data_IF_612028170910
#
_entry.id   IF_612028170910
#
_cell.length_a   1.000
_cell.length_b   1.000
_cell.length_c   1.000
_cell.angle_alpha   90.00
_cell.angle_beta   90.00
_cell.angle_gamma   90.00
#
_symmetry.space_group_name_H-M   'P 1'
#
loop_
_entity.id
_entity.type
_entity.pdbx_description
1 polymer ?
#
# COMPACT_ATOMS: atom_id res chain seq x y z
N UNK A 1 -7.64 5.11 25.84
CA UNK A 1 -7.49 5.17 24.76
C UNK A 1 -8.53 3.67 24.24
N UNK A 2 -9.65 3.67 23.14
CA UNK A 2 -10.17 3.09 22.78
C UNK A 2 -9.41 2.02 21.95
N UNK A 3 -9.44 0.99 21.68
CA UNK A 3 -8.94 -0.01 21.31
C UNK A 3 -8.99 -0.59 19.68
N UNK A 4 -9.40 0.73 19.08
CA UNK A 4 -10.10 0.41 17.67
C UNK A 4 -8.64 -0.04 16.70
N UNK A 5 -9.13 -0.86 15.50
CA UNK A 5 -7.98 -1.07 14.43
C UNK A 5 -8.49 0.50 13.79
N UNK A 6 -7.23 0.70 13.08
CA UNK A 6 -6.85 1.46 11.99
C UNK A 6 -6.71 0.98 10.90
N UNK A 7 -7.45 1.65 10.12
CA UNK A 7 -6.72 1.55 8.51
C UNK A 7 -6.28 2.86 7.62
N UNK A 8 -5.32 2.70 6.77
CA UNK A 8 -5.32 4.08 6.35
C UNK A 8 -5.79 3.72 4.80
N UNK A 9 -6.25 4.74 4.56
CA UNK A 9 -6.19 5.05 3.23
C UNK A 9 -4.99 5.46 1.99
N UNK A 10 -4.23 4.71 1.53
CA UNK A 10 -2.74 4.97 0.81
C UNK A 10 -3.08 5.35 -0.60
N UNK A 11 -4.03 5.45 -1.21
CA UNK A 11 -4.03 5.96 -2.59
C UNK A 11 -2.98 7.14 -3.01
N UNK A 12 -2.74 7.11 -1.92
CA UNK A 12 -1.57 8.83 -2.51
C UNK A 12 -0.27 8.48 -1.21
N UNK A 13 0.09 7.53 -1.17
CA UNK A 13 0.85 7.10 0.39
C UNK A 13 2.42 8.13 0.00
N UNK A 14 2.52 7.54 -1.42
CA UNK A 14 4.34 8.30 -2.01
C UNK A 14 4.02 9.60 -1.82
N UNK A 15 2.95 10.31 -2.35
CA UNK A 15 3.18 11.81 -2.37
C UNK A 15 3.10 12.51 -1.32
N UNK A 16 2.35 11.64 -0.35
CA UNK A 16 2.45 12.10 1.50
C UNK A 16 3.71 12.10 1.85
N UNK A 17 4.53 10.68 1.84
CA UNK A 17 5.78 10.80 1.73
C UNK A 17 6.92 11.83 1.64
N UNK A 18 6.74 11.88 0.06
CA UNK A 18 7.69 12.91 -0.33
C UNK A 18 7.38 14.26 -0.07
N UNK A 19 6.01 14.60 0.27
CA UNK A 19 5.66 15.95 0.43
C UNK A 19 6.22 16.17 2.43
N UNK A 20 5.82 15.26 2.69
CA UNK A 20 6.11 15.50 4.46
C UNK A 20 7.82 15.21 4.91
N UNK A 21 8.49 14.64 3.95
CA UNK A 21 9.93 13.98 4.37
C UNK A 21 9.64 12.74 5.32
N UNK A 22 8.27 12.35 5.75
CA UNK A 22 8.44 11.37 7.10
C UNK A 22 8.75 9.98 6.45
N UNK A 23 9.22 9.32 7.41
CA UNK A 23 9.27 7.83 7.16
C UNK A 23 8.10 7.23 6.30
N UNK A 24 8.35 5.93 5.84
CA UNK A 24 6.53 5.35 5.35
C UNK A 24 6.58 4.30 6.84
N UNK A 25 7.61 3.94 8.15
CA UNK A 25 7.25 3.86 9.30
C UNK A 25 6.79 4.78 9.77
N UNK A 26 7.26 5.90 9.93
CA UNK A 26 6.48 6.65 11.15
C UNK A 26 5.61 7.27 10.62
N UNK A 27 5.16 7.19 9.50
CA UNK A 27 3.71 7.30 8.72
C UNK A 27 2.66 6.22 8.62
N UNK A 28 3.51 4.78 9.23
CA UNK A 28 2.31 3.90 9.59
C UNK A 28 1.95 3.18 10.65
N UNK A 29 3.14 2.27 10.75
CA UNK A 29 2.79 1.31 12.01
C UNK A 29 3.42 1.64 13.52
N UNK A 30 4.54 2.47 13.06
CA UNK A 30 4.57 3.34 14.41
C UNK A 30 3.78 4.38 14.63
N UNK A 31 2.73 5.40 13.61
CA UNK A 31 1.74 5.72 14.52
C UNK A 31 0.44 5.31 14.82
N UNK A 32 0.69 3.73 14.77
CA UNK A 32 -0.69 2.45 14.90
C UNK A 32 -1.90 2.28 14.22
N UNK A 33 -1.21 2.39 12.91
CA UNK A 33 -1.44 2.31 11.99
C UNK A 33 -1.29 0.54 11.64
N UNK A 34 -2.65 -0.48 11.63
CA UNK A 34 -3.22 -1.57 11.56
C UNK A 34 -2.78 -2.20 10.17
N UNK A 35 -3.52 -1.47 9.18
CA UNK A 35 -4.09 -1.73 7.65
C UNK A 35 -3.93 -0.66 6.71
N UNK A 36 -3.22 -0.43 5.48
CA UNK A 36 -2.94 0.77 4.62
C UNK A 36 -3.50 0.07 3.29
N UNK A 37 -4.09 0.76 2.65
CA UNK A 37 -4.72 0.24 1.37
C UNK A 37 -3.58 1.07 0.34
N UNK A 38 -2.42 0.29 0.07
CA UNK A 38 -1.70 1.00 -1.03
C UNK A 38 -1.83 0.84 -2.50
N UNK A 39 -2.17 2.44 -2.71
CA UNK A 39 -2.53 2.92 -4.04
C UNK A 39 -0.99 2.86 -5.05
N UNK A 40 -0.74 2.42 -6.10
CA UNK A 40 0.33 2.80 -7.02
C UNK A 40 0.06 3.52 -7.85
N UNK A 41 -1.26 3.65 -8.50
CA UNK A 41 -2.22 4.07 -9.61
C UNK A 41 -1.43 5.32 -9.87
N UNK A 42 -1.68 6.27 -8.90
CA UNK A 42 -1.53 7.71 -8.85
C UNK A 42 -0.56 8.09 -9.37
N UNK A 43 0.41 6.70 -9.03
CA UNK A 43 2.10 7.91 -9.08
C UNK A 43 2.94 6.44 -9.68
N UNK A 44 1.94 6.52 -10.99
CA UNK A 44 2.82 5.72 -12.21
C UNK A 44 2.66 4.13 -12.92
N UNK A 45 2.31 3.50 -11.72
CA UNK A 45 1.67 2.14 -12.07
C UNK A 45 0.34 2.34 -12.90
N UNK A 46 0.50 1.47 -13.78
CA UNK A 46 -1.16 1.57 -15.00
C UNK A 46 -2.10 1.03 -13.85
N UNK A 47 -2.10 0.38 -13.19
CA UNK A 47 -3.37 -0.37 -12.20
C UNK A 47 -2.30 -1.35 -11.02
N UNK A 48 -2.21 -0.59 -9.76
CA UNK A 48 -1.85 -1.49 -9.04
C UNK A 48 -2.26 -0.90 -7.49
N UNK A 49 -3.07 -1.94 -6.84
CA UNK A 49 -3.42 -1.71 -5.59
C UNK A 49 -3.08 -2.81 -4.76
N UNK A 50 -2.62 -2.55 -2.75
CA UNK A 50 -2.49 -3.66 -2.20
C UNK A 50 -2.77 -3.28 -1.36
N UNK A 51 -3.47 -4.36 -0.05
CA UNK A 51 -3.79 -4.14 1.34
C UNK A 51 -2.32 -4.99 1.63
N UNK A 52 -1.47 -3.42 2.64
CA UNK A 52 -0.87 -4.04 3.25
C UNK A 52 -1.17 -4.18 4.88
N UNK A 53 -0.90 -5.55 5.58
CA UNK A 53 -1.10 -5.92 6.73
C UNK A 53 0.31 -4.96 7.56
N UNK A 54 0.05 -4.60 8.86
CA UNK A 54 1.10 -4.05 9.65
C UNK A 54 0.58 -4.90 11.06
N UNK A 55 -0.29 -5.15 11.23
CA UNK A 55 -0.82 -6.04 12.30
C UNK A 55 -1.46 -7.35 12.15
N UNK A 56 -0.01 -8.34 12.63
CA UNK A 56 -0.25 -9.63 12.02
C UNK A 56 -1.79 -10.28 12.10
N UNK A 57 -2.93 -9.84 13.07
CA UNK A 57 -3.93 -10.34 13.98
C UNK A 57 -5.08 -10.18 12.70
N UNK A 58 -5.07 -9.13 12.01
CA UNK A 58 -5.90 -8.91 10.75
C UNK A 58 -5.52 -9.93 9.21
N UNK A 59 -4.68 -10.70 9.24
CA UNK A 59 -3.49 -11.02 8.18
C UNK A 59 -4.56 -12.47 8.04
N UNK A 60 -5.20 -13.14 9.21
CA UNK A 60 -5.48 -14.92 9.00
C UNK A 60 -6.60 -14.79 8.38
N UNK A 61 -7.31 -14.08 7.85
CA UNK A 61 -8.48 -15.33 6.96
C UNK A 61 -8.42 -13.98 5.63
N UNK A 62 -7.37 -13.39 5.75
CA UNK A 62 -7.50 -12.11 4.27
C UNK A 62 -6.99 -12.95 3.18
N UNK A 63 -6.10 -14.20 3.27
CA UNK A 63 -6.16 -14.93 1.76
C UNK A 63 -7.98 -15.63 1.33
N UNK A 64 -8.70 -16.04 2.03
CA UNK A 64 -9.73 -15.99 1.97
C UNK A 64 -11.21 -15.32 1.61
N UNK A 65 -11.34 -14.05 1.79
CA UNK A 65 -11.44 -12.70 1.83
C UNK A 65 -11.11 -12.50 0.88
N UNK A 66 -9.67 -12.02 0.31
CA UNK A 66 -9.35 -11.48 -1.58
C UNK A 66 -9.88 -12.55 -2.18
N UNK A 67 -10.17 -14.04 -2.05
CA UNK A 67 -10.55 -15.11 -2.84
C UNK A 67 -12.16 -14.97 -2.90
N UNK A 68 -12.79 -14.83 -2.09
CA UNK A 68 -14.12 -14.12 -1.80
C UNK A 68 -14.34 -13.26 -2.36
N UNK A 69 -13.79 -12.42 -2.47
CA UNK A 69 -14.17 -10.70 -3.27
C UNK A 69 -13.77 -10.46 -4.36
N UNK A 70 -13.13 -11.89 -4.96
CA UNK A 70 -13.24 -11.92 -6.70
C UNK A 70 -11.74 -11.85 -7.03
N UNK A 71 -11.07 -10.99 -6.12
CA UNK A 71 -9.56 -10.77 -6.09
C UNK A 71 -8.28 -11.46 -6.57
N UNK A 72 -8.27 -12.54 -6.65
CA UNK A 72 -7.71 -13.60 -7.15
C UNK A 72 -7.64 -13.92 -8.07
N UNK A 73 -7.18 -13.46 -9.53
CA UNK A 73 -6.62 -13.59 -10.45
C UNK A 73 -6.05 -14.28 -11.35
N UNK A 74 -6.11 -14.64 -12.64
CA UNK A 74 -5.04 -15.80 -13.15
C UNK A 74 -3.65 -14.48 -13.68
N UNK A 75 -4.25 -13.35 -13.87
CA UNK A 75 -3.24 -12.45 -14.16
C UNK A 75 -2.65 -11.17 -13.45
N UNK A 76 -3.06 -11.88 -12.04
CA UNK A 76 -2.46 -10.85 -10.91
C UNK A 76 -0.57 -10.82 -11.00
N UNK A 77 -0.19 -11.56 -11.46
CA UNK A 77 1.30 -11.38 -11.84
C UNK A 77 1.62 -9.59 -12.58
N UNK A 78 0.77 -9.65 -13.42
CA UNK A 78 1.29 -7.98 -14.18
C UNK A 78 1.00 -7.04 -13.18
N UNK A 79 0.27 -7.36 -11.74
CA UNK A 79 -0.09 -6.33 -10.79
C UNK A 79 1.42 -6.19 -10.15
N UNK A 80 1.68 -7.47 -9.61
CA UNK A 80 3.29 -7.70 -9.16
C UNK A 80 4.21 -7.34 -9.87
N UNK A 81 4.12 -7.26 -11.46
CA UNK A 81 5.59 -6.86 -11.53
C UNK A 81 5.40 -5.21 -12.10
N UNK A 82 4.42 -4.86 -11.84
CA UNK A 82 4.40 -3.26 -11.43
C UNK A 82 4.72 -2.87 -10.53
N UNK A 83 4.97 -3.61 -9.00
CA UNK A 83 5.25 -3.05 -7.63
C UNK A 83 6.49 -3.75 -7.57
N UNK A 84 7.04 -4.87 -8.69
CA UNK A 84 8.39 -5.42 -8.43
C UNK A 84 9.24 -3.96 -9.10
N UNK A 85 9.19 -3.52 -10.25
CA UNK A 85 9.62 -2.14 -10.96
C UNK A 85 9.48 -1.15 -9.77
N UNK A 86 8.22 -0.58 -9.38
CA UNK A 86 7.97 0.70 -8.50
C UNK A 86 8.69 0.65 -7.55
N UNK A 87 8.72 -1.02 -6.92
CA UNK A 87 9.96 -0.33 -5.47
C UNK A 87 11.63 -0.82 -5.85
N UNK A 88 12.04 -1.43 -7.21
CA UNK A 88 13.38 -1.06 -7.38
C UNK A 88 13.80 0.24 -7.60
N UNK A 89 15.01 0.04 -6.88
CA UNK A 89 15.83 1.78 -6.33
C UNK A 89 15.06 2.77 -6.40
N UNK A 90 14.12 2.65 -5.42
CA UNK A 90 13.24 3.25 -4.39
C UNK A 90 12.38 4.55 -5.99
N UNK A 91 12.31 3.70 -7.09
CA UNK A 91 11.37 4.74 -8.02
C UNK A 91 10.24 5.17 -7.55
N UNK A 92 9.31 4.75 -6.41
CA UNK A 92 7.62 4.82 -6.08
C UNK A 92 8.34 6.35 -5.89
N UNK A 93 9.55 6.71 -4.59
CA UNK A 93 9.50 8.27 -3.84
C UNK A 93 10.50 9.03 -5.17
N UNK A 94 10.77 8.47 -6.42
CA UNK A 94 11.42 9.86 -6.84
C UNK A 94 10.54 10.18 -8.31
N UNK A 95 9.37 9.42 -8.04
CA UNK A 95 7.87 9.86 -8.84
C UNK A 95 6.84 10.42 -8.56
N UNK A 96 7.08 10.76 -7.23
CA UNK A 96 6.20 11.07 -6.09
C UNK A 96 6.22 12.46 -6.39
N UNK A 97 7.15 13.39 -6.26
CA UNK A 97 7.87 15.04 -6.38
C UNK A 97 7.25 15.27 -8.02
N UNK A 98 6.80 14.39 -8.83
CA UNK A 98 6.13 14.83 -10.22
C UNK A 98 4.52 15.01 -10.22
N UNK A 99 3.88 14.02 -9.32
CA UNK A 99 2.16 14.02 -9.66
C UNK A 99 1.97 14.96 -8.37
N UNK A 100 2.68 15.86 -7.65
CA UNK A 100 2.12 17.48 -7.06
C UNK A 100 1.71 18.21 -7.13
#
# INVERSE_FOLDING_TARGET
>A
RHKLPLHMDGARFANAIAATGVSPAEMTWKSGVDLISFGATKNGCWMADAVVILNPDFGKELRLLRQRAGQTFSKARFISAQFEAYFTDELWLRMAPHGN
#
